data_IF_094244702646
#
_entry.id   IF_094244702646
#
_cell.length_a   1.000
_cell.length_b   1.000
_cell.length_c   1.000
_cell.angle_alpha   90.00
_cell.angle_beta   90.00
_cell.angle_gamma   90.00
#
_symmetry.space_group_name_H-M   'P 1'
#
loop_
_entity.id
_entity.type
_entity.pdbx_description
1 polymer ?
#
# COMPACT_ATOMS: atom_id res chain seq x y z
N UNK A 1 18.58 12.48 -0.26
CA UNK A 1 18.04 11.31 0.18
C UNK A 1 18.21 10.52 -1.24
N UNK A 2 18.93 8.69 -0.68
CA UNK A 2 18.63 8.05 -1.83
C UNK A 2 17.41 7.47 -1.45
N UNK A 3 16.93 6.90 -2.57
CA UNK A 3 15.38 5.86 -2.74
C UNK A 3 15.87 4.76 -3.41
N UNK A 4 15.35 3.75 -2.60
CA UNK A 4 15.63 2.26 -3.41
C UNK A 4 14.48 1.90 -4.55
N UNK A 5 15.21 1.28 -5.56
CA UNK A 5 14.31 1.02 -6.55
C UNK A 5 13.00 0.02 -6.33
N UNK A 6 12.08 0.18 -6.90
CA UNK A 6 10.64 -0.63 -6.66
C UNK A 6 10.18 -1.46 -7.81
N UNK A 7 10.89 -1.71 -8.60
CA UNK A 7 10.36 -2.61 -9.88
C UNK A 7 9.64 -4.01 -9.68
N UNK A 8 9.26 -4.41 -9.54
CA UNK A 8 7.80 -3.44 -11.26
C UNK A 8 7.01 -3.01 -10.81
N UNK A 9 6.67 -2.89 -9.57
CA UNK A 9 5.49 -1.88 -9.12
C UNK A 9 5.95 0.07 -9.64
N UNK A 10 6.93 0.71 -9.26
CA UNK A 10 7.19 1.46 -9.09
C UNK A 10 8.50 2.19 -9.64
N UNK A 11 9.13 3.12 -10.36
CA UNK A 11 10.34 3.82 -9.73
C UNK A 11 11.65 3.56 -8.40
N UNK A 12 10.60 4.12 -7.47
CA UNK A 12 11.06 4.16 -6.38
C UNK A 12 9.93 3.42 -5.33
N UNK A 13 11.35 3.46 -4.22
CA UNK A 13 10.51 3.18 -2.81
C UNK A 13 10.16 4.41 -1.71
N UNK A 14 8.94 5.15 -1.62
CA UNK A 14 8.84 6.03 -0.87
C UNK A 14 9.60 5.60 0.88
N UNK A 15 10.15 6.04 1.51
CA UNK A 15 10.37 5.76 2.82
C UNK A 15 10.24 6.40 4.11
N UNK A 16 8.10 6.01 4.30
CA UNK A 16 7.38 6.79 5.38
C UNK A 16 7.37 5.77 6.58
N UNK A 17 7.88 4.85 6.24
CA UNK A 17 7.25 3.35 7.54
C UNK A 17 8.51 2.41 7.07
N UNK A 18 8.41 1.34 8.02
CA UNK A 18 9.15 0.01 8.05
C UNK A 18 8.76 -0.73 8.99
N UNK A 19 7.91 -1.93 8.97
CA UNK A 19 7.85 -3.30 9.57
C UNK A 19 5.84 -3.20 9.37
N UNK A 20 5.13 -4.17 10.30
CA UNK A 20 3.46 -4.17 10.04
C UNK A 20 3.36 -5.07 11.31
N UNK A 21 1.88 -4.28 11.79
CA UNK A 21 1.41 -4.84 12.70
C UNK A 21 1.10 -6.47 12.40
N UNK A 22 1.01 -6.48 11.04
CA UNK A 22 0.12 -7.93 10.21
C UNK A 22 1.11 -9.13 10.59
N UNK A 23 0.21 -10.22 11.06
CA UNK A 23 1.02 -11.51 10.84
C UNK A 23 1.07 -12.65 9.71
N UNK A 24 0.93 -11.97 8.94
CA UNK A 24 1.00 -12.98 7.87
C UNK A 24 2.16 -13.54 8.00
N UNK A 25 2.09 -14.97 8.18
CA UNK A 25 2.74 -16.26 8.00
C UNK A 25 3.89 -16.15 7.15
N UNK A 26 3.60 -15.95 6.20
CA UNK A 26 4.01 -15.68 4.49
C UNK A 26 4.98 -14.80 4.14
N UNK A 27 4.70 -13.74 5.22
CA UNK A 27 5.36 -12.45 5.21
C UNK A 27 6.80 -12.26 4.69
N UNK A 28 7.25 -11.98 3.54
CA UNK A 28 9.07 -12.03 2.90
C UNK A 28 9.53 -11.11 3.91
N UNK A 29 8.92 -9.49 4.66
CA UNK A 29 9.34 -8.60 5.57
C UNK A 29 10.19 -9.80 6.64
N UNK A 30 9.81 -10.29 6.91
CA UNK A 30 9.85 -11.54 7.56
C UNK A 30 11.85 -12.42 7.86
N UNK A 31 11.94 -12.33 6.10
CA UNK A 31 13.99 -12.63 6.18
C UNK A 31 14.28 -11.23 5.91
N UNK A 32 13.37 -9.76 4.73
CA UNK A 32 13.76 -8.80 4.73
C UNK A 32 14.77 -8.10 5.64
N UNK A 33 13.46 -7.84 6.78
CA UNK A 33 13.49 -7.02 7.41
C UNK A 33 14.48 -7.58 8.97
N UNK A 34 14.36 -8.70 8.69
CA UNK A 34 15.46 -10.10 9.68
C UNK A 34 15.31 -9.57 11.24
N UNK A 35 16.14 -9.33 12.24
CA UNK A 35 15.95 -9.08 13.42
C UNK A 35 15.82 -7.62 13.71
N UNK A 36 14.74 -7.10 13.06
CA UNK A 36 13.95 -5.33 12.87
C UNK A 36 12.41 -5.60 12.87
N UNK A 37 11.49 -6.62 13.95
CA UNK A 37 10.37 -6.98 13.31
C UNK A 37 9.12 -6.38 14.09
N UNK A 38 9.98 -4.90 14.55
CA UNK A 38 9.49 -4.02 14.83
C UNK A 38 8.61 -2.80 14.18
N UNK A 39 7.71 -2.15 14.02
CA UNK A 39 7.56 -0.88 13.24
C UNK A 39 8.15 0.44 13.96
N UNK A 40 8.49 0.60 12.65
CA UNK A 40 9.19 2.36 12.84
C UNK A 40 8.62 3.57 11.30
N UNK A 41 8.45 4.52 12.40
CA UNK A 41 8.00 5.85 11.42
C UNK A 41 8.92 6.62 10.95
N UNK A 42 8.91 7.22 10.21
CA UNK A 42 10.36 7.99 9.69
C UNK A 42 9.29 9.89 10.02
N UNK A 43 9.96 10.23 10.83
CA UNK A 43 9.77 11.76 11.74
C UNK A 43 9.73 12.94 10.44
N UNK A 44 10.84 12.79 9.68
CA UNK A 44 11.98 13.59 8.89
C UNK A 44 10.62 14.03 7.75
N UNK A 45 9.56 13.77 7.67
CA UNK A 45 8.90 13.91 6.29
C UNK A 45 9.06 14.85 5.34
N UNK A 46 8.83 16.00 5.84
CA UNK A 46 9.41 17.22 4.87
C UNK A 46 10.61 16.72 3.76
N UNK A 47 11.69 16.03 4.32
CA UNK A 47 13.15 15.66 3.82
C UNK A 47 12.96 15.12 2.90
N UNK A 48 11.95 13.60 2.97
CA UNK A 48 11.67 12.98 2.52
C UNK A 48 10.76 13.48 0.91
N UNK A 49 9.78 14.05 1.13
CA UNK A 49 8.82 15.15 0.58
C UNK A 49 9.58 15.72 -0.66
N UNK A 50 10.82 16.31 -0.05
CA UNK A 50 11.54 17.11 -1.06
C UNK A 50 12.83 16.16 -1.61
N UNK A 51 12.48 15.20 -1.42
CA UNK A 51 13.74 13.56 -1.39
C UNK A 51 12.72 13.59 -3.12
N UNK A 52 11.52 13.30 -2.81
CA UNK A 52 10.89 12.76 -3.88
C UNK A 52 10.53 13.88 -4.72
N UNK A 53 10.46 14.99 -4.85
CA UNK A 53 10.49 16.29 -5.42
C UNK A 53 11.44 16.08 -6.21
N UNK A 54 13.00 16.33 -6.24
CA UNK A 54 13.83 15.68 -6.61
C UNK A 54 14.18 14.62 -7.35
N UNK A 55 13.57 13.98 -7.52
CA UNK A 55 13.40 12.42 -8.52
C UNK A 55 12.29 12.56 -9.54
N UNK A 56 11.16 13.47 -9.03
CA UNK A 56 10.27 13.57 -10.08
C UNK A 56 10.96 14.52 -11.19
N UNK A 57 11.55 15.57 -10.75
CA UNK A 57 11.99 17.06 -11.87
C UNK A 57 13.31 16.27 -12.27
N UNK A 58 14.19 15.52 -12.15
CA UNK A 58 15.61 14.36 -12.41
C UNK A 58 14.61 14.00 -14.09
N UNK A 59 13.05 13.37 -13.26
CA UNK A 59 12.93 12.22 -14.76
C UNK A 59 11.44 12.86 -15.34
N UNK A 60 11.72 14.37 -15.08
CA UNK A 60 10.29 15.12 -16.06
C UNK A 60 10.83 15.41 -17.82
N UNK A 61 10.26 15.23 -18.58
CA UNK A 61 8.79 15.19 -18.34
C UNK A 61 8.01 14.03 -18.12
N UNK A 62 8.31 12.83 -17.84
CA UNK A 62 8.26 11.05 -17.62
C UNK A 62 7.75 11.40 -16.30
N UNK A 63 6.60 10.24 -16.14
CA UNK A 63 5.92 10.17 -14.79
C UNK A 63 6.97 9.06 -13.94
N UNK A 64 6.72 10.02 -12.70
CA UNK A 64 7.81 9.05 -11.56
C UNK A 64 6.62 8.33 -10.34
N UNK A 65 7.02 7.07 -10.39
CA UNK A 65 5.81 6.47 -9.43
C UNK A 65 6.41 6.14 -8.03
N UNK A 66 6.18 6.06 -7.05
CA UNK A 66 6.30 6.33 -6.05
C UNK A 66 5.69 5.23 -5.19
N UNK A 67 6.35 3.85 -4.48
CA UNK A 67 5.65 2.77 -4.05
C UNK A 67 6.06 2.91 -2.20
N UNK A 68 4.81 3.27 -1.67
CA UNK A 68 4.99 3.60 0.09
C UNK A 68 4.34 2.45 1.22
N UNK A 69 4.59 1.41 0.12
CA UNK A 69 4.44 0.25 1.01
C UNK A 69 5.54 -1.33 0.68
N UNK A 70 6.66 -0.84 0.32
CA UNK A 70 7.49 -1.77 0.21
C UNK A 70 7.85 -2.57 1.00
N UNK A 71 8.07 -2.07 2.35
CA UNK A 71 8.36 -2.62 3.58
C UNK A 71 7.41 -2.19 4.91
N UNK A 72 6.33 -1.92 4.83
CA UNK A 72 5.20 -1.70 5.74
C UNK A 72 3.79 -1.81 5.29
N UNK A 73 3.06 -1.30 5.77
CA UNK A 73 1.39 -1.05 5.94
C UNK A 73 1.21 -0.18 5.95
N UNK A 74 1.48 0.95 5.81
CA UNK A 74 1.29 2.78 5.78
C UNK A 74 0.14 3.07 6.48
N UNK A 75 -1.09 2.08 5.62
CA UNK A 75 -2.48 2.51 5.87
C UNK A 75 -2.67 2.34 7.12
N UNK A 76 -1.95 1.06 7.66
CA UNK A 76 -1.89 0.69 9.02
C UNK A 76 -1.86 1.49 10.25
N UNK A 77 -0.91 2.71 10.06
CA UNK A 77 -0.05 3.58 10.47
C UNK A 77 -0.69 5.17 10.83
N UNK A 78 -1.68 4.99 9.47
CA UNK A 78 -2.17 6.13 9.17
C UNK A 78 -2.64 6.90 10.23
N UNK A 79 -3.25 6.29 11.05
CA UNK A 79 -3.77 6.93 12.27
C UNK A 79 -3.01 7.81 13.37
N UNK A 80 -1.97 6.86 13.46
CA UNK A 80 -0.97 7.61 14.23
C UNK A 80 -0.17 8.75 13.73
N UNK A 81 0.51 8.86 12.62
CA UNK A 81 1.32 9.59 11.72
C UNK A 81 0.61 10.60 10.46
N UNK A 82 -0.07 10.05 10.17
CA UNK A 82 -0.97 11.36 8.77
C UNK A 82 0.17 11.04 7.82
N UNK A 83 1.14 10.35 8.19
CA UNK A 83 2.40 10.66 6.50
C UNK A 83 1.89 10.37 5.52
N UNK A 84 0.92 9.31 5.12
CA UNK A 84 0.36 8.61 3.97
C UNK A 84 -0.59 9.84 3.05
N UNK A 85 -1.50 10.92 4.16
CA UNK A 85 -2.16 11.90 4.23
C UNK A 85 -1.32 13.05 3.36
N UNK A 86 -0.23 13.18 3.83
CA UNK A 86 0.39 14.32 3.92
C UNK A 86 0.99 13.65 2.11
N UNK A 87 1.94 12.58 2.25
CA UNK A 87 2.48 12.43 1.01
C UNK A 87 1.26 12.23 -0.36
N UNK A 88 -0.14 11.59 0.27
CA UNK A 88 -1.44 12.26 -1.14
C UNK A 88 -1.47 13.36 -1.70
N UNK A 89 -1.50 14.40 -0.82
CA UNK A 89 -2.13 15.82 -0.49
C UNK A 89 -0.54 15.99 -1.48
N UNK A 90 0.38 16.15 -1.03
CA UNK A 90 1.74 16.26 -2.30
C UNK A 90 1.73 15.75 -3.40
N UNK A 91 1.40 14.67 -3.79
CA UNK A 91 1.50 14.10 -4.82
C UNK A 91 0.55 14.67 -5.67
N UNK A 92 -0.56 14.71 -5.45
CA UNK A 92 -1.88 15.78 -5.72
C UNK A 92 -1.63 16.94 -6.97
N UNK A 93 -0.20 17.54 -6.07
CA UNK A 93 0.37 19.00 -6.76
C UNK A 93 1.13 18.54 -7.72
N UNK A 94 1.38 17.63 -7.66
CA UNK A 94 2.60 17.50 -9.01
C UNK A 94 2.72 16.79 -10.27
N UNK A 95 2.89 17.14 -11.52
CA UNK A 95 2.44 16.96 -12.47
C UNK A 95 2.55 15.63 -12.88
N UNK A 96 3.99 15.45 -12.73
CA UNK A 96 4.55 14.02 -13.15
C UNK A 96 4.80 13.25 -11.98
N UNK A 97 4.45 13.13 -10.68
CA UNK A 97 4.68 12.51 -9.81
C UNK A 97 3.41 11.68 -9.66
N UNK A 98 4.07 10.44 -8.83
CA UNK A 98 2.45 9.37 -8.38
C UNK A 98 2.76 8.77 -7.47
N UNK A 99 1.83 8.31 -7.17
CA UNK A 99 1.66 7.48 -5.64
C UNK A 99 0.82 6.27 -5.48
N UNK A 100 1.99 5.32 -5.36
CA UNK A 100 0.76 3.75 -5.06
C UNK A 100 1.27 2.94 -4.03
N UNK A 101 0.52 2.72 -3.11
CA UNK A 101 0.37 1.78 -1.93
C UNK A 101 -0.57 0.55 -1.89
N UNK A 102 -0.25 -0.29 -1.74
CA UNK A 102 -1.22 -1.76 -1.46
C UNK A 102 -1.34 -1.31 0.37
N UNK A 103 -2.88 -2.49 1.11
CA UNK A 103 -3.20 -2.31 2.28
C UNK A 103 -3.31 -4.08 2.37
N UNK A 104 -3.80 -3.99 3.50
CA UNK A 104 -4.45 -5.35 4.21
C UNK A 104 -5.83 -5.12 5.15
N UNK A 105 -5.12 -3.68 5.36
CA UNK A 105 -6.48 -2.78 6.26
C UNK A 105 -7.41 -2.03 5.93
N UNK A 106 -8.61 -2.43 6.83
CA UNK A 106 -9.74 -1.34 5.87
C UNK A 106 -9.92 0.08 6.70
N UNK A 107 -8.59 0.78 7.19
CA UNK A 107 -8.57 1.98 7.98
C UNK A 107 -8.55 3.18 7.19
N UNK A 108 -9.65 3.36 5.95
CA UNK A 108 -9.24 4.61 4.59
C UNK A 108 -9.78 5.55 4.74
N UNK A 109 -10.52 5.73 5.97
CA UNK A 109 -11.17 7.15 6.35
C UNK A 109 -10.45 8.17 5.94
N UNK A 110 -9.60 8.35 6.55
CA UNK A 110 -8.38 9.90 6.41
C UNK A 110 -8.40 10.36 5.42
N UNK A 111 -8.18 9.21 4.02
CA UNK A 111 -8.05 10.05 2.75
C UNK A 111 -9.70 10.07 2.03
N UNK A 112 -10.52 9.90 2.21
CA UNK A 112 -11.85 9.68 1.48
C UNK A 112 -11.94 11.12 1.31
N UNK A 113 -11.67 12.16 1.67
CA UNK A 113 -11.67 13.80 1.51
C UNK A 113 -10.81 14.76 0.93
N UNK A 114 -9.21 13.57 0.73
CA UNK A 114 -8.51 14.53 0.39
C UNK A 114 -8.36 14.66 -1.18
N UNK A 115 -7.89 15.87 -1.25
CA UNK A 115 -7.58 16.43 -2.74
C UNK A 115 -6.24 15.44 -3.53
N UNK A 116 -6.73 14.22 -4.45
CA UNK A 116 -5.63 13.27 -4.69
C UNK A 116 -5.12 13.77 -6.17
N UNK A 117 -6.39 14.27 -7.07
CA UNK A 117 -5.89 14.85 -8.45
C UNK A 117 -5.94 13.48 -9.38
N UNK A 118 -6.12 12.42 -8.86
CA UNK A 118 -5.98 11.16 -9.40
C UNK A 118 -4.53 10.44 -9.33
N UNK A 119 -3.94 10.91 -8.70
CA UNK A 119 -1.61 10.62 -8.90
C UNK A 119 -1.83 10.02 -7.52
N UNK A 120 -3.02 9.01 -6.78
CA UNK A 120 -3.05 7.97 -6.03
C UNK A 120 -3.57 7.02 -6.31
N UNK A 121 -2.87 5.59 -6.46
CA UNK A 121 -3.40 4.53 -6.71
C UNK A 121 -3.20 3.82 -5.48
N UNK A 122 -4.37 3.77 -4.79
CA UNK A 122 -4.76 3.10 -3.62
C UNK A 122 -4.89 1.22 -4.04
N UNK A 123 -4.11 0.46 -3.42
CA UNK A 123 -4.37 -0.89 -3.92
C UNK A 123 -4.74 -1.88 -2.40
N UNK A 124 -5.70 -3.40 -3.07
CA UNK A 124 -6.04 -3.79 -1.60
C UNK A 124 -5.47 -5.34 -1.80
N UNK A 125 -4.61 -6.01 -0.71
CA UNK A 125 -4.30 -7.37 -1.31
C UNK A 125 -5.30 -8.29 -0.62
N UNK A 126 -5.70 -9.13 -1.89
CA UNK A 126 -6.85 -10.38 -1.47
C UNK A 126 -6.45 -11.39 -2.09
N UNK A 127 -6.85 -12.60 -1.53
CA UNK A 127 -6.63 -13.94 -1.75
C UNK A 127 -7.96 -14.72 -1.32
N UNK A 128 -7.89 -15.99 -1.52
CA UNK A 128 -8.96 -16.66 -1.18
C UNK A 128 -8.95 -17.01 0.47
N UNK A 129 -10.40 -17.45 1.09
CA UNK A 129 -11.05 -17.39 1.89
C UNK A 129 -9.71 -17.98 2.85
N UNK A 130 -9.76 -19.42 2.36
CA UNK A 130 -8.52 -20.46 2.85
C UNK A 130 -7.58 -19.81 3.02
N UNK A 131 -6.60 -18.64 2.56
CA UNK A 131 -5.47 -18.20 2.46
C UNK A 131 -5.74 -17.05 3.63
N UNK A 132 -6.36 -16.19 3.59
CA UNK A 132 -6.52 -14.84 4.71
C UNK A 132 -7.24 -16.16 5.64
N UNK A 133 -7.69 -16.60 6.25
CA UNK A 133 -8.12 -17.25 7.07
C UNK A 133 -7.01 -18.45 8.02
N UNK A 134 -6.20 -18.60 7.19
CA UNK A 134 -5.08 -20.01 7.68
C UNK A 134 -3.61 -18.56 8.11
N UNK A 135 -3.70 -18.15 7.15
CA UNK A 135 -2.38 -17.20 6.68
C UNK A 135 -2.02 -15.49 6.76
N UNK A 136 -2.90 -14.75 7.36
CA UNK A 136 -3.23 -14.11 7.37
C UNK A 136 -3.61 -12.93 8.39
N UNK A 137 -3.40 -13.72 10.04
CA UNK A 137 -3.60 -13.46 11.13
C UNK A 137 -3.74 -11.57 11.36
N UNK A 138 -4.41 -11.27 11.72
CA UNK A 138 -3.95 -9.82 12.46
C UNK A 138 -4.18 -8.71 11.36
N UNK A 139 -4.86 -8.76 10.46
CA UNK A 139 -5.63 -8.14 9.07
C UNK A 139 -7.24 -7.73 9.63
N UNK A 140 -7.08 -7.09 7.79
CA UNK A 140 -8.53 -7.05 8.30
C UNK A 140 -9.32 -8.12 7.21
N UNK A 141 -10.75 -8.33 7.20
CA UNK A 141 -11.10 -9.22 6.72
C UNK A 141 -11.01 -8.88 5.39
N UNK A 142 -12.01 -10.26 4.64
CA UNK A 142 -11.81 -9.81 2.97
C UNK A 142 -12.89 -9.12 2.53
N UNK A 143 -14.26 -9.25 3.39
CA UNK A 143 -15.04 -8.10 3.21
C UNK A 143 -15.00 -6.46 3.72
N UNK A 144 -14.51 -6.37 4.53
CA UNK A 144 -13.45 -5.10 4.74
C UNK A 144 -12.83 -4.69 4.00
N UNK A 145 -12.08 -5.53 3.63
CA UNK A 145 -10.84 -5.00 2.54
C UNK A 145 -12.11 -4.76 1.40
N UNK A 146 -12.90 -5.35 1.09
CA UNK A 146 -14.03 -4.85 0.10
C UNK A 146 -14.51 -3.62 0.16
N UNK A 147 -15.01 -3.19 1.08
CA UNK A 147 -16.04 -2.71 1.69
C UNK A 147 -14.84 -1.17 1.41
N UNK A 148 -14.32 -1.06 2.61
CA UNK A 148 -12.80 -0.40 2.04
C UNK A 148 -12.30 0.29 0.39
N UNK A 149 -12.38 -0.66 -0.53
CA UNK A 149 -11.71 -0.63 -1.80
C UNK A 149 -13.31 0.28 -2.59
N UNK A 150 -14.36 -0.39 -2.17
CA UNK A 150 -15.79 0.51 -1.95
C UNK A 150 -15.47 2.47 -2.06
N UNK A 151 -15.20 2.16 -0.85
CA UNK A 151 -14.94 3.60 -0.40
C UNK A 151 -13.91 4.75 -0.87
N UNK A 152 -12.50 4.04 -1.57
CA UNK A 152 -11.67 4.84 -2.03
C UNK A 152 -12.29 4.82 -3.49
N UNK A 153 -12.40 3.72 -3.93
CA UNK A 153 -13.48 4.01 -5.40
C UNK A 153 -14.71 5.17 -5.51
N UNK A 154 -15.56 5.20 -4.53
CA UNK A 154 -16.54 6.41 -4.40
C UNK A 154 -15.72 7.63 -4.39
N UNK A 155 -14.86 7.66 -3.22
CA UNK A 155 -13.59 9.06 -3.21
C UNK A 155 -12.98 9.55 -4.83
N UNK A 156 -13.15 8.08 -5.62
CA UNK A 156 -12.29 8.96 -6.75
C UNK A 156 -10.98 8.52 -6.95
N UNK A 157 -10.32 7.56 -6.10
CA UNK A 157 -8.82 6.95 -6.25
C UNK A 157 -8.97 6.16 -7.63
N UNK A 158 -7.81 5.90 -8.30
CA UNK A 158 -7.12 4.82 -9.06
C UNK A 158 -7.18 3.63 -8.30
N UNK A 159 -8.50 3.03 -8.36
CA UNK A 159 -8.60 1.56 -7.15
C UNK A 159 -7.35 0.66 -8.37
N UNK A 160 -7.03 -0.45 -7.49
CA UNK A 160 -6.45 -1.82 -8.15
C UNK A 160 -5.97 -2.55 -6.58
N UNK A 161 -5.85 -4.03 -7.37
CA UNK A 161 -6.07 -5.47 -6.49
C UNK A 161 -4.81 -6.07 -6.75
N UNK A 162 -4.60 -6.50 -5.79
CA UNK A 162 -3.30 -7.52 -5.51
C UNK A 162 -3.64 -8.84 -5.35
N UNK A 163 -3.18 -9.83 -6.09
CA UNK A 163 -3.51 -11.60 -6.00
C UNK A 163 -2.39 -11.86 -5.34
N UNK A 164 -1.46 -11.55 -4.12
CA UNK A 164 -0.10 -12.25 -3.71
C UNK A 164 -0.70 -12.84 -2.19
N UNK A 165 0.10 -13.60 -2.00
CA UNK A 165 0.91 -14.96 -2.81
C UNK A 165 -0.64 -15.55 -3.74
N UNK A 166 0.28 -15.94 -4.57
CA UNK A 166 -0.84 -17.11 -4.79
C UNK A 166 -0.24 -18.29 -4.44
N UNK A 167 -1.02 -19.02 -3.26
CA UNK A 167 -0.86 -19.93 -2.69
C UNK A 167 -1.23 -21.41 -3.20
N UNK A 168 -0.72 -22.52 -3.83
CA UNK A 168 -1.32 -23.73 -4.08
C UNK A 168 -1.42 -24.42 -2.99
N UNK A 169 -3.05 -24.91 -2.67
CA UNK A 169 -3.63 -25.65 -1.56
C UNK A 169 -4.63 -26.43 -2.35
N UNK A 170 -4.74 -27.73 -1.54
CA UNK A 170 -5.93 -28.55 -1.80
C UNK A 170 -7.46 -27.75 -1.78
N UNK A 171 -7.71 -27.31 -2.58
CA UNK A 171 -9.37 -26.49 -2.42
C UNK A 171 -10.43 -27.51 -2.37
N UNK A 172 -11.17 -27.49 -1.14
CA UNK A 172 -12.50 -28.38 -1.24
C UNK A 172 -13.40 -27.15 -2.59
N UNK A 173 -14.52 -28.21 -2.95
CA UNK A 173 -15.30 -27.66 -3.94
C UNK A 173 -16.19 -26.13 -3.50
N UNK A 174 -15.65 -25.46 -2.25
CA UNK A 174 -16.18 -23.83 -2.15
C UNK A 174 -14.93 -22.57 -2.14
N UNK A 175 -13.40 -23.40 -2.15
CA UNK A 175 -12.47 -22.42 -1.76
C UNK A 175 -11.98 -21.47 -3.03
N UNK A 176 -12.40 -21.59 -4.62
CA UNK A 176 -12.41 -20.62 -5.63
C UNK A 176 -13.18 -19.50 -5.33
N UNK A 177 -12.68 -18.29 -5.21
CA UNK A 177 -13.57 -17.13 -5.01
C UNK A 177 -14.51 -16.83 -5.75
N UNK A 178 -15.64 -17.28 -5.62
CA UNK A 178 -17.03 -16.69 -6.24
C UNK A 178 -16.89 -15.41 -7.13
N UNK A 179 -15.76 -14.56 -6.34
CA UNK A 179 -16.15 -13.16 -7.01
C UNK A 179 -15.61 -12.69 -8.53
N UNK A 180 -14.99 -14.34 -9.19
CA UNK A 180 -14.77 -13.87 -10.38
C UNK A 180 -16.11 -14.39 -11.66
N UNK A 181 -17.17 -14.46 -10.64
CA UNK A 181 -18.32 -14.64 -11.49
C UNK A 181 -19.43 -13.52 -11.51
N UNK A 182 -19.41 -12.79 -11.79
CA UNK A 182 -19.93 -11.36 -11.97
C UNK A 182 -19.60 -10.28 -13.09
#
# INVERSE_FOLDING_TARGET
MEFDQSKPSAEYAIPISTGCMGHCHYCYLQTTLGAKPYVRVYVNTDDIIQAAKQYIEERAPEITRFEAACTSDPVGLEHITNSLSDLITFMAGEEFGRLRFVTKFHHVDPFLKLQHNGHTRIRFSINSDYVIRQFEPSTSHFEERIEAAGKVAHAGYPLGFIIAPIIWYEAGRKDMPTCLNG
#
